data_IF_830133584470
#
_entry.id   IF_830133584470
#
_cell.length_a   1.000
_cell.length_b   1.000
_cell.length_c   1.000
_cell.angle_alpha   90.00
_cell.angle_beta   90.00
_cell.angle_gamma   90.00
#
_symmetry.space_group_name_H-M   'P 1'
#
loop_
_entity.id
_entity.type
_entity.pdbx_description
1 polymer ?
#
# COMPACT_ATOMS: atom_id res chain seq x y z
N UNK A 1 -63.51 -52.11 -3.67
CA UNK A 1 -61.59 -51.91 -4.32
C UNK A 1 -61.72 -50.97 -5.19
N UNK A 2 -61.09 -49.94 -4.58
CA UNK A 2 -61.20 -48.87 -5.00
C UNK A 2 -59.52 -48.35 -6.03
N UNK A 3 -59.45 -48.70 -7.13
CA UNK A 3 -58.56 -48.09 -8.47
C UNK A 3 -57.93 -46.84 -7.98
N UNK A 4 -56.87 -46.54 -7.36
CA UNK A 4 -56.18 -45.33 -7.20
C UNK A 4 -55.37 -45.48 -8.57
N UNK A 5 -55.87 -43.72 -9.52
CA UNK A 5 -55.58 -43.60 -10.48
C UNK A 5 -54.44 -43.07 -10.83
N UNK A 6 -53.40 -43.74 -11.19
CA UNK A 6 -51.70 -43.28 -11.41
C UNK A 6 -51.92 -42.01 -12.09
N UNK A 7 -52.70 -41.64 -12.45
CA UNK A 7 -52.48 -39.93 -13.68
C UNK A 7 -52.28 -38.86 -12.32
N UNK A 8 -53.03 -38.88 -11.23
CA UNK A 8 -52.67 -37.63 -10.20
C UNK A 8 -51.25 -37.71 -9.19
N UNK A 9 -50.88 -38.75 -8.95
CA UNK A 9 -49.49 -38.37 -8.71
C UNK A 9 -48.34 -37.83 -9.80
N UNK A 10 -48.48 -38.10 -10.72
CA UNK A 10 -47.52 -37.29 -11.77
C UNK A 10 -47.92 -36.21 -11.94
N UNK A 11 -49.46 -35.26 -11.86
CA UNK A 11 -49.35 -33.35 -11.79
C UNK A 11 -48.71 -33.03 -10.83
N UNK A 12 -49.42 -33.79 -9.67
CA UNK A 12 -48.62 -32.84 -8.37
C UNK A 12 -46.63 -32.76 -8.41
N UNK A 13 -46.49 -34.08 -9.12
CA UNK A 13 -44.71 -33.90 -9.39
C UNK A 13 -44.29 -32.74 -10.20
N UNK A 14 -44.81 -32.83 -11.21
CA UNK A 14 -44.53 -31.63 -12.29
C UNK A 14 -45.38 -30.37 -12.27
N UNK A 15 -46.16 -30.20 -11.46
CA UNK A 15 -46.18 -28.83 -10.96
C UNK A 15 -45.34 -27.91 -9.88
N UNK A 16 -44.65 -29.26 -8.49
CA UNK A 16 -43.85 -29.11 -7.67
C UNK A 16 -42.41 -28.57 -8.48
N UNK A 17 -42.00 -29.46 -9.50
CA UNK A 17 -41.16 -29.45 -10.79
C UNK A 17 -40.90 -27.87 -10.86
N UNK A 18 -42.25 -27.18 -11.54
CA UNK A 18 -42.26 -26.30 -12.43
C UNK A 18 -41.85 -25.25 -11.46
N UNK A 19 -42.65 -25.23 -10.36
CA UNK A 19 -42.33 -24.13 -8.96
C UNK A 19 -41.61 -23.94 -8.82
N UNK A 20 -40.76 -25.04 -8.88
CA UNK A 20 -38.72 -25.03 -7.99
C UNK A 20 -38.33 -24.06 -9.02
N UNK A 21 -38.13 -24.81 -10.73
CA UNK A 21 -37.64 -23.85 -11.33
C UNK A 21 -38.20 -22.55 -12.00
N UNK A 22 -39.37 -22.35 -11.68
CA UNK A 22 -39.79 -20.48 -11.27
C UNK A 22 -38.83 -20.06 -10.54
N UNK A 23 -38.72 -20.70 -9.22
CA UNK A 23 -37.77 -19.91 -8.22
C UNK A 23 -36.66 -19.90 -8.87
N UNK A 24 -35.93 -20.42 -8.79
CA UNK A 24 -34.62 -20.55 -9.59
C UNK A 24 -34.29 -19.86 -10.58
N UNK A 25 -35.19 -19.79 -11.15
CA UNK A 25 -35.24 -18.51 -12.16
C UNK A 25 -35.13 -17.43 -12.09
N UNK A 26 -36.14 -16.68 -11.14
CA UNK A 26 -36.24 -15.53 -10.65
C UNK A 26 -35.54 -15.21 -9.78
N UNK A 27 -34.66 -16.46 -8.81
CA UNK A 27 -33.24 -16.19 -8.10
C UNK A 27 -32.06 -15.46 -9.01
N UNK A 28 -32.09 -16.73 -10.09
CA UNK A 28 -30.72 -16.11 -11.34
C UNK A 28 -30.88 -14.79 -11.97
N UNK A 29 -32.25 -13.97 -12.12
CA UNK A 29 -32.75 -12.62 -12.73
C UNK A 29 -32.30 -12.12 -11.41
N UNK A 30 -32.61 -12.22 -10.29
CA UNK A 30 -32.37 -11.47 -9.37
C UNK A 30 -30.62 -10.95 -9.08
N UNK A 31 -30.01 -12.27 -8.95
CA UNK A 31 -28.50 -12.34 -8.96
C UNK A 31 -28.01 -11.11 -10.31
N UNK A 32 -28.42 -11.94 -11.33
CA UNK A 32 -27.95 -11.21 -12.85
C UNK A 32 -28.37 -9.66 -12.46
N UNK A 33 -29.13 -9.26 -11.77
CA UNK A 33 -29.52 -7.60 -12.24
C UNK A 33 -28.58 -7.00 -10.81
N UNK A 34 -28.55 -8.03 -9.99
CA UNK A 34 -27.61 -7.12 -9.01
C UNK A 34 -26.37 -6.99 -8.86
N UNK A 35 -25.88 -8.31 -9.39
CA UNK A 35 -24.10 -8.09 -9.93
C UNK A 35 -24.32 -7.00 -11.09
N UNK A 36 -25.29 -6.87 -12.47
CA UNK A 36 -25.07 -5.53 -13.17
C UNK A 36 -25.45 -4.34 -12.48
N UNK A 37 -25.68 -4.07 -11.50
CA UNK A 37 -26.15 -2.62 -11.10
C UNK A 37 -24.93 -2.46 -9.75
N UNK A 38 -24.11 -3.63 -9.43
CA UNK A 38 -23.16 -3.38 -8.82
C UNK A 38 -21.88 -3.13 -9.76
N UNK A 39 -22.15 -3.11 -10.74
CA UNK A 39 -21.11 -3.07 -12.08
C UNK A 39 -20.93 -1.80 -12.19
N UNK A 40 -22.51 -1.16 -12.36
CA UNK A 40 -22.73 0.11 -12.64
C UNK A 40 -22.36 0.86 -11.85
N UNK A 41 -22.44 1.14 -10.47
CA UNK A 41 -21.67 1.38 -9.23
C UNK A 41 -20.08 1.78 -9.45
N UNK A 42 -19.85 0.90 -10.03
CA UNK A 42 -18.44 0.82 -9.68
C UNK A 42 -17.72 1.39 -10.69
N UNK A 43 -19.06 1.81 -11.99
CA UNK A 43 -18.20 2.21 -13.53
C UNK A 43 -18.39 3.85 -13.24
N UNK A 44 -19.54 4.16 -12.40
CA UNK A 44 -20.23 5.66 -12.26
C UNK A 44 -19.26 6.05 -11.08
N UNK A 45 -18.89 5.34 -10.51
CA UNK A 45 -18.38 5.92 -8.80
C UNK A 45 -17.16 5.99 -8.59
N UNK A 46 -16.41 5.15 -9.46
CA UNK A 46 -15.12 4.94 -9.70
C UNK A 46 -14.30 4.57 -10.50
N UNK A 47 -15.15 4.87 -11.95
CA UNK A 47 -14.47 4.69 -13.43
C UNK A 47 -13.82 3.29 -13.69
N UNK A 48 -14.36 2.00 -12.98
CA UNK A 48 -13.97 0.68 -13.00
C UNK A 48 -14.52 0.24 -14.63
N UNK A 49 -13.67 -0.32 -15.42
CA UNK A 49 -14.54 -1.35 -16.55
C UNK A 49 -15.37 -2.65 -16.05
N UNK A 50 -16.30 -1.94 -16.39
CA UNK A 50 -18.00 -3.13 -16.60
C UNK A 50 -17.62 -4.52 -16.43
N UNK A 51 -16.66 -5.07 -17.13
CA UNK A 51 -16.19 -6.32 -17.71
C UNK A 51 -14.93 -6.69 -16.81
N UNK A 52 -14.26 -5.57 -15.82
CA UNK A 52 -13.12 -6.07 -15.56
C UNK A 52 -13.62 -5.59 -14.07
N UNK A 53 -14.22 -6.82 -13.36
CA UNK A 53 -14.33 -6.60 -11.89
C UNK A 53 -13.43 -6.71 -10.44
N UNK A 54 -11.97 -7.02 -11.37
CA UNK A 54 -10.81 -7.41 -11.11
C UNK A 54 -10.25 -6.00 -10.67
N UNK A 55 -10.25 -5.17 -11.36
CA UNK A 55 -9.99 -3.70 -11.68
C UNK A 55 -10.32 -2.60 -10.18
N UNK A 56 -11.86 -3.33 -9.32
CA UNK A 56 -11.73 -2.43 -8.40
C UNK A 56 -11.23 -1.76 -7.00
N UNK A 57 -9.67 -2.83 -7.41
CA UNK A 57 -8.66 -2.55 -6.63
C UNK A 57 -8.07 -0.62 -6.67
N UNK A 58 -8.56 -0.73 -8.05
CA UNK A 58 -7.63 0.66 -8.63
C UNK A 58 -8.75 2.00 -8.49
N UNK A 59 -9.57 1.52 -7.44
CA UNK A 59 -10.79 2.71 -6.75
C UNK A 59 -9.88 2.58 -5.48
N UNK A 60 -9.26 1.96 -5.07
CA UNK A 60 -8.48 2.11 -3.64
C UNK A 60 -7.38 2.10 -3.65
N UNK A 61 -6.58 1.94 -4.98
CA UNK A 61 -5.13 2.98 -5.33
C UNK A 61 -4.91 3.40 -6.47
N UNK A 62 -5.45 4.96 -6.60
CA UNK A 62 -5.79 5.39 -7.66
C UNK A 62 -4.04 6.09 -8.03
N UNK A 63 -3.28 6.23 -7.81
CA UNK A 63 -1.62 5.71 -7.67
C UNK A 63 -1.43 4.38 -9.08
N UNK A 64 -2.29 3.54 -8.99
CA UNK A 64 -2.44 2.25 -9.58
C UNK A 64 -2.58 2.74 -11.34
N UNK A 65 -3.47 3.62 -11.07
CA UNK A 65 -4.11 4.03 -12.75
C UNK A 65 -3.02 5.27 -12.63
N UNK A 66 -2.94 6.55 -12.04
CA UNK A 66 -1.43 7.56 -11.99
C UNK A 66 -0.94 7.49 -12.57
N UNK A 67 -0.29 6.40 -12.89
CA UNK A 67 0.91 5.52 -13.60
C UNK A 67 0.65 5.88 -14.63
N UNK A 68 -0.32 6.17 -15.24
CA UNK A 68 -1.10 6.16 -16.77
C UNK A 68 -0.15 5.46 -18.13
N UNK A 69 0.57 5.38 -18.29
CA UNK A 69 1.72 4.70 -19.34
C UNK A 69 2.11 3.19 -18.38
N UNK A 70 1.91 3.15 -17.60
CA UNK A 70 2.18 1.55 -16.33
C UNK A 70 1.15 0.38 -16.94
N UNK A 71 0.26 0.86 -17.63
CA UNK A 71 -0.45 -0.39 -17.91
C UNK A 71 -0.50 -1.08 -19.70
N UNK A 72 -0.31 -0.18 -20.17
CA UNK A 72 0.25 -0.06 -21.59
C UNK A 72 1.93 -1.20 -22.09
N UNK A 73 2.83 -0.26 -21.55
CA UNK A 73 4.05 -0.32 -21.69
C UNK A 73 4.16 -1.80 -20.63
N UNK A 74 4.27 -1.89 -19.61
CA UNK A 74 4.28 -3.47 -18.69
C UNK A 74 3.59 -4.52 -18.66
N UNK A 75 2.23 -4.03 -19.82
CA UNK A 75 1.02 -5.00 -20.25
C UNK A 75 1.57 -5.82 -21.59
N UNK A 76 2.96 -5.65 -22.31
CA UNK A 76 3.13 -5.66 -23.38
C UNK A 76 4.73 -6.21 -24.19
N UNK A 77 5.00 -6.54 -22.21
CA UNK A 77 6.42 -7.75 -21.89
C UNK A 77 6.01 -9.16 -21.12
N UNK A 78 6.36 -9.70 -22.75
CA UNK A 78 6.49 -11.50 -21.44
C UNK A 78 7.76 -11.87 -20.90
N UNK A 79 7.65 -12.53 -19.62
CA UNK A 79 8.65 -12.75 -19.38
C UNK A 79 10.10 -13.20 -20.23
N UNK A 80 9.95 -13.47 -21.47
CA UNK A 80 11.13 -13.66 -21.96
C UNK A 80 11.29 -12.73 -23.22
N UNK A 81 10.55 -11.31 -23.01
CA UNK A 81 11.20 -9.93 -23.46
C UNK A 81 11.41 -9.01 -22.66
N UNK A 82 11.23 -9.21 -21.53
CA UNK A 82 11.97 -8.49 -20.56
C UNK A 82 13.05 -8.47 -19.93
N UNK A 83 14.14 -8.22 -20.87
CA UNK A 83 15.43 -7.96 -20.92
C UNK A 83 15.51 -6.33 -20.94
N UNK A 84 16.08 -6.04 -19.63
CA UNK A 84 16.33 -4.62 -19.64
C UNK A 84 16.97 -3.78 -20.56
N UNK A 85 16.36 -3.80 -21.91
CA UNK A 85 17.13 -3.60 -22.98
C UNK A 85 16.63 -2.03 -23.91
N UNK A 86 14.89 -1.72 -23.35
CA UNK A 86 14.49 -0.36 -23.60
C UNK A 86 15.67 0.66 -22.97
N UNK A 87 15.53 2.02 -23.69
CA UNK A 87 17.03 2.94 -23.22
C UNK A 87 16.12 3.90 -21.90
N UNK A 88 15.26 3.15 -21.29
CA UNK A 88 14.48 3.96 -19.85
C UNK A 88 15.23 2.99 -18.92
N UNK A 89 15.69 4.03 -17.94
CA UNK A 89 15.93 3.28 -16.41
C UNK A 89 14.39 3.34 -14.97
N UNK A 90 13.70 2.78 -15.42
CA UNK A 90 12.57 2.43 -14.64
C UNK A 90 12.49 2.28 -13.07
N UNK A 91 12.08 3.29 -12.02
CA UNK A 91 12.02 3.26 -10.96
C UNK A 91 10.68 3.12 -10.40
N UNK A 92 10.47 2.62 -9.25
CA UNK A 92 9.47 2.21 -8.43
C UNK A 92 9.77 3.01 -7.27
N UNK A 93 8.06 3.74 -6.92
CA UNK A 93 8.45 4.16 -5.38
C UNK A 93 7.38 3.54 -4.81
N UNK A 94 7.93 2.63 -3.64
CA UNK A 94 6.53 2.27 -2.52
C UNK A 94 7.31 2.93 -1.23
N UNK A 95 6.09 3.31 -0.96
CA UNK A 95 6.37 3.86 0.53
C UNK A 95 4.93 4.79 1.25
N UNK A 96 5.32 6.30 2.35
CA UNK A 96 3.88 6.91 2.43
C UNK A 96 4.19 7.99 2.38
N UNK A 97 3.60 9.07 3.28
CA UNK A 97 3.78 10.65 2.74
C UNK A 97 4.87 11.12 2.02
N UNK A 98 5.76 10.42 2.71
CA UNK A 98 7.45 11.65 2.77
C UNK A 98 8.10 11.08 1.12
N UNK A 99 7.43 10.19 0.64
CA UNK A 99 7.33 10.01 -1.09
C UNK A 99 6.74 10.58 -1.78
N UNK A 100 5.87 10.49 -1.16
CA UNK A 100 4.64 11.32 -1.87
C UNK A 100 4.55 12.71 -2.58
N UNK A 101 4.30 13.15 -3.59
CA UNK A 101 4.33 14.48 -4.51
C UNK A 101 3.88 15.64 -3.54
N UNK A 102 2.86 15.28 -2.80
CA UNK A 102 1.59 16.50 -2.11
C UNK A 102 2.88 16.79 -0.91
N UNK A 103 3.91 15.86 -0.29
CA UNK A 103 4.23 16.24 0.89
C UNK A 103 5.77 16.29 0.72
N UNK A 104 6.07 16.61 -0.30
CA UNK A 104 7.80 16.34 -0.57
C UNK A 104 8.28 16.47 -2.03
N UNK A 105 9.56 16.64 -2.17
CA UNK A 105 10.16 16.90 -3.58
C UNK A 105 10.83 16.17 -4.02
N UNK A 106 11.11 15.05 -3.59
CA UNK A 106 11.72 13.31 -3.48
C UNK A 106 11.87 13.11 -4.75
N UNK A 107 10.72 12.85 -5.89
CA UNK A 107 10.60 12.46 -6.68
C UNK A 107 11.12 13.36 -7.81
N UNK A 108 11.13 14.83 -7.82
CA UNK A 108 11.37 15.63 -8.15
C UNK A 108 12.97 15.93 -8.37
N UNK A 109 13.28 15.91 -7.10
CA UNK A 109 14.93 15.66 -6.96
C UNK A 109 15.87 14.49 -7.27
N UNK A 110 14.98 13.44 -7.71
CA UNK A 110 15.71 12.11 -7.69
C UNK A 110 15.85 12.16 -9.45
N UNK A 111 14.65 12.55 -10.08
CA UNK A 111 14.50 13.03 -11.77
C UNK A 111 16.39 13.83 -11.62
N UNK A 112 15.99 15.00 -11.20
CA UNK A 112 17.07 16.06 -11.36
C UNK A 112 18.62 15.62 -11.07
N UNK A 113 18.53 14.59 -9.74
CA UNK A 113 20.05 14.49 -9.50
C UNK A 113 20.69 13.19 -10.54
N UNK A 114 19.21 12.22 -10.79
CA UNK A 114 20.04 10.87 -11.50
C UNK A 114 20.29 11.29 -12.98
N UNK A 115 19.44 12.78 -13.25
CA UNK A 115 19.58 13.31 -15.04
C UNK A 115 21.56 14.09 -14.78
N UNK A 116 21.67 14.52 -13.66
CA UNK A 116 23.36 15.09 -13.67
C UNK A 116 24.16 14.20 -13.66
N UNK A 117 24.01 12.65 -13.60
CA UNK A 117 24.71 12.01 -13.32
C UNK A 117 25.03 10.85 -14.56
N UNK A 118 24.25 11.75 -15.61
CA UNK A 118 24.20 11.45 -17.05
C UNK A 118 23.10 10.23 -16.93
N UNK A 119 21.67 9.80 -15.92
CA UNK A 119 20.96 9.05 -16.45
C UNK A 119 19.69 9.52 -17.02
N UNK A 120 19.17 10.08 -17.97
CA UNK A 120 18.60 10.79 -18.79
C UNK A 120 17.01 10.61 -18.93
N UNK A 121 17.31 9.18 -19.67
CA UNK A 121 15.97 8.78 -19.68
C UNK A 121 15.68 7.85 -18.48
N UNK A 122 14.97 8.48 -17.23
CA UNK A 122 14.38 8.01 -16.49
C UNK A 122 12.96 8.21 -16.42
N UNK A 123 12.10 6.90 -16.07
CA UNK A 123 10.70 6.85 -15.61
C UNK A 123 10.76 6.54 -14.44
N UNK A 124 9.87 7.25 -13.82
CA UNK A 124 9.79 7.17 -12.03
C UNK A 124 8.06 7.12 -12.18
N UNK A 125 8.04 5.45 -11.94
CA UNK A 125 5.95 5.32 -10.89
C UNK A 125 5.97 5.41 -9.83
N UNK A 126 5.59 6.32 -9.15
CA UNK A 126 5.50 6.75 -7.64
C UNK A 126 4.12 6.22 -7.38
N UNK A 127 4.21 5.78 -6.84
CA UNK A 127 3.26 4.54 -5.78
C UNK A 127 2.76 4.62 -4.40
N UNK A 128 3.73 5.99 -3.70
CA UNK A 128 3.53 6.32 -2.37
C UNK A 128 2.66 7.08 -2.22
N UNK A 129 1.69 6.68 -1.34
CA UNK A 129 0.88 8.01 -0.60
C UNK A 129 0.52 7.96 0.81
N UNK A 130 -0.03 9.15 1.29
CA UNK A 130 -0.06 9.67 2.52
C UNK A 130 -0.83 8.19 3.63
N UNK A 131 -0.57 7.92 4.48
CA UNK A 131 -0.57 7.21 5.35
C UNK A 131 -0.48 5.68 5.43
N UNK A 132 -0.11 5.35 3.84
CA UNK A 132 0.17 3.91 3.43
C UNK A 132 1.49 3.43 4.32
N UNK A 133 1.06 1.74 4.81
CA UNK A 133 2.14 0.90 4.92
C UNK A 133 2.70 -0.20 4.40
N UNK A 134 3.21 -0.66 4.54
CA UNK A 134 4.22 -1.53 4.16
C UNK A 134 3.54 -2.36 3.43
N UNK A 135 1.91 -2.83 4.13
CA UNK A 135 0.85 -3.70 3.34
C UNK A 135 0.23 -2.73 2.21
N UNK A 136 0.27 -2.13 2.20
CA UNK A 136 -0.25 -1.14 0.59
C UNK A 136 0.47 -1.33 -0.40
N UNK A 137 1.97 -1.16 0.09
CA UNK A 137 3.14 -1.24 -0.60
C UNK A 137 3.42 -2.72 -1.35
N UNK A 138 3.03 -3.65 -0.14
CA UNK A 138 2.93 -4.78 -1.11
C UNK A 138 1.69 -5.06 -1.55
N UNK A 139 0.54 -4.92 -1.70
CA UNK A 139 -1.00 -5.09 -2.56
C UNK A 139 -0.47 -4.33 -3.94
N UNK A 140 -0.09 -3.25 -4.02
CA UNK A 140 0.38 -2.37 -5.22
C UNK A 140 1.33 -3.06 -5.90
N UNK A 141 2.40 -3.73 -5.54
CA UNK A 141 3.09 -4.44 -6.20
C UNK A 141 3.10 -5.20 -6.89
N UNK A 142 1.93 -6.68 -5.75
CA UNK A 142 1.63 -7.52 -6.03
C UNK A 142 0.42 -7.21 -7.26
N UNK A 143 0.31 -6.49 -7.67
CA UNK A 143 -1.05 -6.23 -8.36
C UNK A 143 -0.08 -5.83 -9.78
N UNK A 144 0.89 -5.05 -9.83
CA UNK A 144 1.62 -5.13 -11.02
C UNK A 144 2.12 -6.42 -11.87
N UNK A 145 1.29 -7.59 -11.65
CA UNK A 145 1.97 -8.88 -12.17
C UNK A 145 2.41 -8.92 -13.57
N UNK A 146 3.12 -8.29 -14.20
CA UNK A 146 3.82 -8.46 -15.54
C UNK A 146 4.79 -6.88 -15.77
N UNK A 147 4.68 -6.39 -14.32
CA UNK A 147 6.01 -5.06 -14.29
C UNK A 147 7.01 -5.82 -13.91
N UNK A 148 7.89 -5.08 -14.56
CA UNK A 148 9.54 -5.10 -14.35
C UNK A 148 9.98 -3.51 -13.68
N UNK A 149 11.21 -3.72 -13.00
CA UNK A 149 11.67 -2.25 -12.79
C UNK A 149 13.21 -2.68 -12.55
N UNK A 150 13.49 -1.48 -13.14
CA UNK A 150 15.27 -1.31 -12.86
C UNK A 150 15.71 -1.33 -11.61
N UNK A 151 15.15 -0.41 -10.97
CA UNK A 151 15.03 -0.17 -9.34
C UNK A 151 13.55 0.06 -8.55
N UNK A 152 13.43 -0.40 -7.83
CA UNK A 152 12.57 -0.31 -6.55
C UNK A 152 12.48 0.17 -5.36
N UNK A 153 12.56 1.52 -5.04
CA UNK A 153 12.42 2.28 -3.67
C UNK A 153 11.82 1.97 -2.83
N UNK A 154 11.92 1.12 -1.99
CA UNK A 154 11.30 0.99 -0.46
C UNK A 154 11.81 2.18 0.89
N UNK A 155 10.35 2.83 1.14
CA UNK A 155 10.93 3.78 2.44
C UNK A 155 9.29 3.73 3.04
N UNK A 156 9.49 2.73 4.37
CA UNK A 156 8.48 3.19 5.14
C UNK A 156 9.11 2.67 7.05
N UNK A 157 8.19 3.15 7.76
CA UNK A 157 8.35 3.22 9.00
C UNK A 157 7.27 3.53 9.80
N UNK A 158 6.87 4.56 9.96
CA UNK A 158 6.57 6.06 10.89
C UNK A 158 4.84 5.14 10.86
N UNK A 159 4.43 4.61 9.63
CA UNK A 159 2.94 4.52 9.64
C UNK A 159 2.35 3.04 9.89
N UNK A 160 3.35 2.22 10.18
CA UNK A 160 3.17 0.86 11.36
C UNK A 160 3.15 1.47 12.76
N UNK A 161 3.77 2.08 13.14
CA UNK A 161 3.54 2.56 14.64
C UNK A 161 2.32 3.31 15.02
N UNK A 162 1.51 3.73 13.61
CA UNK A 162 -0.22 4.07 14.21
C UNK A 162 -1.06 2.96 14.23
N UNK A 163 -1.01 1.41 13.23
CA UNK A 163 -1.78 0.55 12.93
C UNK A 163 -1.06 -0.46 14.30
N UNK A 164 -0.05 -0.38 14.86
CA UNK A 164 0.33 -0.84 15.97
C UNK A 164 -0.81 -0.63 17.57
N UNK A 165 -1.18 0.45 17.27
CA UNK A 165 -2.42 0.78 18.27
C UNK A 165 -3.27 0.14 18.67
N UNK A 166 -3.42 -0.92 18.28
CA UNK A 166 -4.49 -1.93 18.56
C UNK A 166 -4.41 -2.46 19.82
N UNK A 167 -5.51 -2.43 20.55
CA UNK A 167 -5.36 -4.16 21.81
C UNK A 167 -5.04 -5.04 21.36
N UNK A 168 -4.51 -5.80 22.37
CA UNK A 168 -4.12 -7.05 21.37
C UNK A 168 -4.44 -8.11 21.16
N UNK A 169 -6.33 -8.17 21.73
CA UNK A 169 -7.05 -9.00 21.30
C UNK A 169 -7.66 -8.75 19.89
N UNK A 170 -7.51 -7.37 19.48
CA UNK A 170 -8.14 -6.50 18.44
C UNK A 170 -7.07 -7.02 17.17
N UNK A 171 -5.79 -6.74 17.58
CA UNK A 171 -4.59 -6.74 16.65
C UNK A 171 -4.76 -7.80 15.84
N UNK A 172 -4.80 -7.61 14.08
CA UNK A 172 -4.47 -8.67 13.23
C UNK A 172 -3.15 -8.54 12.24
N UNK A 173 -2.67 -9.17 11.88
CA UNK A 173 -0.81 -9.24 11.54
C UNK A 173 -1.37 -8.81 10.04
N UNK A 174 -2.18 -8.65 9.28
CA UNK A 174 -2.65 -7.92 8.13
C UNK A 174 -3.67 -7.03 8.31
N UNK A 175 -3.38 -6.07 9.19
CA UNK A 175 -3.70 -4.79 9.43
C UNK A 175 -5.52 -4.83 9.41
N UNK A 176 -6.21 -5.86 8.71
CA UNK A 176 -7.74 -5.83 9.10
C UNK A 176 -8.72 -5.30 10.09
N UNK A 177 -7.81 -4.99 11.54
CA UNK A 177 -8.52 -4.17 12.56
C UNK A 177 -8.74 -3.11 12.34
N UNK A 178 -8.56 -2.54 10.98
CA UNK A 178 -8.87 -1.49 10.39
C UNK A 178 -9.34 -1.66 9.35
N UNK A 179 -10.84 -1.13 8.82
CA UNK A 179 -11.85 -1.63 7.85
C UNK A 179 -11.44 -0.67 6.26
N UNK A 180 -9.93 -0.16 6.35
CA UNK A 180 -9.24 0.06 5.41
C UNK A 180 -8.91 -1.24 4.48
N UNK A 181 -7.70 -2.04 5.88
CA UNK A 181 -7.12 -2.66 5.61
C UNK A 181 -8.04 -4.55 5.39
N UNK A 182 -9.34 -4.26 6.05
CA UNK A 182 -10.23 -5.34 5.91
C UNK A 182 -10.87 -5.18 4.16
N UNK A 183 -10.86 -4.18 3.50
CA UNK A 183 -11.43 -4.13 2.45
C UNK A 183 -10.55 -4.20 1.63
N UNK A 184 -9.22 -3.58 1.25
CA UNK A 184 -8.33 -4.20 0.39
C UNK A 184 -7.80 -5.03 0.28
N UNK A 185 -7.35 -5.63 1.95
CA UNK A 185 -7.12 -7.51 1.52
C UNK A 185 -7.87 -8.23 1.08
N UNK A 186 -8.91 -8.46 1.37
CA UNK A 186 -10.86 -8.86 0.68
C UNK A 186 -10.30 -8.83 -0.48
N UNK A 187 -10.39 -7.17 -1.35
CA UNK A 187 -10.19 -7.37 -2.47
C UNK A 187 -8.82 -7.70 -3.40
N UNK A 188 -8.09 -7.85 -2.72
CA UNK A 188 -6.32 -8.21 -3.04
C UNK A 188 -6.51 -9.68 -3.16
N UNK A 189 -7.64 -10.73 -2.97
CA UNK A 189 -7.60 -12.09 -3.00
C UNK A 189 -8.73 -12.54 -4.37
N UNK A 190 -9.17 -11.17 -4.30
CA UNK A 190 -9.83 -11.51 -5.76
C UNK A 190 -9.11 -10.86 -7.05
N UNK A 191 -8.13 -10.02 -7.18
CA UNK A 191 -7.65 -9.50 -8.02
C UNK A 191 -7.05 -10.10 -9.35
N UNK A 192 -7.60 -9.92 -10.36
CA UNK A 192 -7.08 -10.96 -11.59
C UNK A 192 -7.83 -11.95 -11.32
N UNK A 193 -8.80 -12.93 -10.92
CA UNK A 193 -9.07 -13.84 -10.54
C UNK A 193 -10.75 -13.86 -10.43
N UNK A 194 -11.41 -12.41 -9.79
CA UNK A 194 -13.04 -12.32 -9.54
C UNK A 194 -13.84 -11.42 -10.92
N UNK A 195 -14.33 -12.96 -11.28
CA UNK A 195 -15.59 -12.70 -12.49
C UNK A 195 -16.82 -11.80 -12.19
N UNK A 196 -16.95 -11.79 -10.61
CA UNK A 196 -18.15 -11.23 -9.92
C UNK A 196 -17.73 -9.47 -8.66
N UNK A 197 -18.62 -8.69 -9.37
CA UNK A 197 -18.25 -7.59 -8.01
C UNK A 197 -19.22 -8.14 -6.85
N UNK A 198 -20.30 -8.79 -7.02
CA UNK A 198 -21.24 -8.48 -5.97
C UNK A 198 -20.99 -8.89 -4.98
N UNK A 199 -20.21 -9.92 -4.17
CA UNK A 199 -19.72 -10.88 -3.56
C UNK A 199 -18.89 -9.55 -2.50
N UNK A 200 -18.04 -8.77 -3.29
CA UNK A 200 -16.51 -8.06 -2.48
C UNK A 200 -17.88 -6.77 -2.23
N UNK A 201 -18.48 -6.27 -3.46
CA UNK A 201 -19.44 -4.99 -3.04
C UNK A 201 -20.42 -5.10 -1.78
N UNK A 202 -21.58 -6.14 -1.81
CA UNK A 202 -21.87 -6.63 -0.01
C UNK A 202 -21.37 -6.25 0.88
N UNK A 203 -19.90 -7.48 0.96
CA UNK A 203 -18.60 -6.93 2.21
C UNK A 203 -18.36 -5.49 2.10
N UNK A 204 -17.71 -4.84 1.18
CA UNK A 204 -17.50 -3.27 0.98
C UNK A 204 -18.86 -2.60 1.91
N UNK A 205 -20.13 -2.77 1.29
CA UNK A 205 -20.99 -2.08 2.26
C UNK A 205 -21.12 -2.53 4.14
N UNK A 206 -20.82 -3.46 3.71
CA UNK A 206 -21.10 -4.14 5.58
C UNK A 206 -19.62 -4.02 6.52
N UNK A 207 -18.52 -3.76 5.63
CA UNK A 207 -17.43 -2.46 6.04
C UNK A 207 -17.86 -1.15 6.31
N UNK A 208 -18.51 -0.90 5.62
CA UNK A 208 -18.53 0.79 5.43
C UNK A 208 -20.11 1.32 6.67
N UNK A 209 -20.95 0.69 6.36
CA UNK A 209 -21.84 -0.04 7.61
C UNK A 209 -21.27 0.02 8.97
N UNK A 210 -20.43 -0.71 9.32
CA UNK A 210 -19.30 -0.66 10.94
C UNK A 210 -19.01 0.64 11.15
N UNK A 211 -18.12 0.92 10.14
CA UNK A 211 -17.43 2.30 10.29
C UNK A 211 -18.49 3.41 10.46
N UNK A 212 -19.34 4.00 9.73
CA UNK A 212 -20.52 5.09 10.39
C UNK A 212 -21.07 4.69 11.50
N UNK A 213 -21.24 3.47 11.78
CA UNK A 213 -22.17 3.50 12.93
C UNK A 213 -21.15 3.18 14.49
N UNK A 214 -19.58 4.12 13.77
CA UNK A 214 -18.80 3.84 14.97
C UNK A 214 -17.96 2.75 15.14
N UNK A 215 -18.25 1.61 14.81
CA UNK A 215 -18.08 0.14 15.68
C UNK A 215 -16.14 0.02 15.43
N UNK A 216 -15.86 0.62 14.37
CA UNK A 216 -14.34 0.17 13.51
C UNK A 216 -13.66 1.70 13.87
N UNK A 217 -12.13 1.49 13.34
CA UNK A 217 -11.69 2.38 12.97
C UNK A 217 -11.11 2.15 11.82
N UNK A 218 -11.05 3.27 10.77
CA UNK A 218 -10.90 3.52 9.95
C UNK A 218 -9.50 3.90 9.43
N UNK A 219 -8.60 3.82 8.31
CA UNK A 219 -7.21 4.66 7.57
C UNK A 219 -8.11 5.28 6.59
N UNK A 220 -7.72 6.33 6.22
CA UNK A 220 -6.83 7.29 6.48
C UNK A 220 -7.24 7.97 7.80
N UNK A 221 -7.89 7.89 8.44
CA UNK A 221 -7.93 8.50 10.14
C UNK A 221 -7.05 8.98 10.69
N UNK A 222 -6.63 10.55 10.68
CA UNK A 222 -5.50 11.06 11.26
C UNK A 222 -5.13 10.77 12.84
N UNK A 223 -6.36 10.63 13.56
CA UNK A 223 -6.50 10.33 14.66
C UNK A 223 -6.90 8.73 15.58
N UNK A 224 -5.78 8.26 16.01
CA UNK A 224 -5.84 7.18 16.99
C UNK A 224 -6.90 7.37 17.95
N UNK A 225 -8.15 6.31 18.19
CA UNK A 225 -8.58 6.39 19.25
C UNK A 225 -7.97 6.19 20.71
N UNK A 226 -8.00 7.19 21.59
CA UNK A 226 -7.40 7.47 22.52
C UNK A 226 -6.94 6.41 23.68
N UNK A 227 -8.11 5.53 23.40
CA UNK A 227 -7.96 4.46 24.31
C UNK A 227 -7.09 3.58 23.85
N UNK A 228 -6.80 3.37 22.48
CA UNK A 228 -5.60 2.52 21.99
C UNK A 228 -4.40 3.17 22.41
N UNK A 229 -3.91 3.93 22.17
CA UNK A 229 -2.11 4.64 22.50
C UNK A 229 -1.68 4.00 23.46
N UNK A 230 -2.58 3.69 24.18
CA UNK A 230 -1.62 3.02 25.57
C UNK A 230 -1.29 1.42 24.63
N UNK A 231 -1.65 0.72 23.95
CA UNK A 231 -1.07 -0.15 23.49
C UNK A 231 0.04 -0.57 22.71
N UNK A 232 0.64 0.62 21.68
CA UNK A 232 1.48 0.80 21.22
C UNK A 232 2.80 0.72 21.55
N UNK A 233 2.91 0.13 23.07
CA UNK A 233 3.88 -0.23 23.69
C UNK A 233 4.73 -1.47 22.78
N UNK A 234 4.02 -2.48 22.96
CA UNK A 234 4.86 -4.07 22.34
C UNK A 234 4.82 -3.52 20.54
N UNK A 235 5.99 -3.49 20.06
CA UNK A 235 6.02 -3.27 18.65
C UNK A 235 5.47 -4.83 17.59
N UNK A 236 3.98 -4.74 17.98
CA UNK A 236 3.42 -6.23 17.48
C UNK A 236 3.38 -6.08 15.91
N UNK A 237 3.82 -4.81 15.13
CA UNK A 237 3.84 -4.46 13.72
C UNK A 237 4.73 -5.05 12.85
N UNK A 238 5.99 -5.34 14.00
CA UNK A 238 6.94 -5.54 13.61
C UNK A 238 6.90 -7.01 13.14
N UNK A 239 6.02 -7.91 13.32
CA UNK A 239 6.14 -9.05 12.46
C UNK A 239 5.58 -8.87 11.06
N UNK A 240 4.20 -8.33 11.08
CA UNK A 240 3.85 -7.72 10.07
C UNK A 240 4.72 -6.93 9.08
N UNK A 241 5.45 -6.00 9.30
CA UNK A 241 6.11 -5.56 8.91
C UNK A 241 7.33 -6.38 7.87
N UNK A 242 7.77 -7.32 8.73
CA UNK A 242 8.62 -8.22 8.15
C UNK A 242 8.19 -9.29 7.23
N UNK A 243 7.19 -9.73 7.59
CA UNK A 243 5.84 -10.05 6.48
C UNK A 243 6.07 -9.53 5.08
N UNK A 244 5.51 -8.35 5.20
CA UNK A 244 5.08 -7.65 4.31
C UNK A 244 6.64 -7.35 2.77
N UNK A 245 7.52 -7.06 3.78
CA UNK A 245 8.70 -6.34 3.53
C UNK A 245 9.10 -8.02 3.01
N UNK A 246 9.56 -9.33 3.40
CA UNK A 246 9.59 -10.42 2.84
C UNK A 246 9.08 -10.55 1.50
N UNK A 247 8.02 -10.72 1.73
CA UNK A 247 7.31 -10.84 0.62
C UNK A 247 7.24 -9.95 -0.78
N UNK A 248 7.37 -8.67 -0.34
CA UNK A 248 8.39 -7.58 -1.57
C UNK A 248 9.49 -8.09 -2.25
N UNK A 249 10.12 -8.07 -1.15
CA UNK A 249 11.54 -8.93 -1.71
C UNK A 249 11.60 -10.49 -2.26
N UNK A 250 10.94 -11.17 -1.97
CA UNK A 250 10.90 -12.78 -2.35
C UNK A 250 10.14 -12.03 -4.35
N UNK A 251 9.55 -11.57 -4.58
CA UNK A 251 8.91 -11.40 -5.90
C UNK A 251 9.74 -10.70 -6.27
N UNK A 252 10.04 -9.28 -5.83
CA UNK A 252 11.45 -8.63 -6.69
C UNK A 252 12.42 -9.81 -7.05
N UNK A 253 13.22 -10.53 -6.23
CA UNK A 253 13.79 -11.83 -6.88
C UNK A 253 13.52 -12.30 -8.04
N UNK A 254 12.49 -13.02 -7.57
CA UNK A 254 11.29 -13.68 -8.67
C UNK A 254 11.22 -12.82 -10.06
N UNK A 255 11.38 -11.60 -10.13
CA UNK A 255 10.73 -10.57 -11.16
C UNK A 255 12.53 -10.11 -11.59
N UNK A 256 13.42 -10.29 -11.12
CA UNK A 256 14.76 -9.52 -11.34
C UNK A 256 14.87 -8.20 -11.01
N UNK A 257 14.02 -7.52 -10.05
CA UNK A 257 13.91 -6.10 -10.10
C UNK A 257 15.05 -6.12 -8.55
N UNK A 258 15.73 -4.78 -8.91
CA UNK A 258 16.85 -4.22 -7.68
C UNK A 258 16.42 -3.47 -6.65
N UNK A 259 16.30 -3.70 -5.79
CA UNK A 259 15.75 -3.18 -4.57
C UNK A 259 16.51 -2.22 -3.89
N UNK A 260 16.40 -0.95 -3.33
CA UNK A 260 17.23 -0.22 -2.82
C UNK A 260 15.94 0.13 -1.63
N UNK A 261 16.42 -0.38 -0.26
CA UNK A 261 16.18 -0.27 1.48
C UNK A 261 16.45 0.79 1.99
N UNK A 262 15.78 1.29 2.38
CA UNK A 262 16.16 2.36 3.37
C UNK A 262 15.80 2.51 5.24
N UNK A 263 16.31 2.85 6.03
CA UNK A 263 16.18 3.10 7.07
C UNK A 263 15.32 4.58 7.23
N UNK A 264 14.12 4.40 8.18
CA UNK A 264 13.31 5.52 8.06
C UNK A 264 14.02 6.36 9.30
N UNK A 265 13.62 8.02 8.57
CA UNK A 265 14.47 9.45 9.41
C UNK A 265 13.26 9.77 9.99
N UNK A 266 13.54 10.07 11.27
CA UNK A 266 12.48 10.65 12.02
C UNK A 266 13.02 11.56 12.68
N UNK A 267 12.59 12.89 13.38
CA UNK A 267 13.42 13.67 14.44
C UNK A 267 12.04 13.86 15.53
N UNK A 268 12.45 13.76 16.74
CA UNK A 268 11.59 14.32 17.70
C UNK A 268 11.94 14.93 18.69
N UNK A 269 11.62 16.37 19.72
CA UNK A 269 12.58 17.12 19.93
C UNK A 269 12.21 16.57 21.28
N UNK A 270 13.29 16.63 22.09
CA UNK A 270 13.70 15.86 23.57
C UNK A 270 12.11 16.58 24.47
N UNK A 271 12.60 18.16 24.13
CA UNK A 271 11.01 18.82 24.94
C UNK A 271 9.78 18.80 24.01
N UNK A 272 9.74 17.14 23.24
CA UNK A 272 8.28 17.55 22.22
C UNK A 272 7.19 17.52 23.49
N UNK A 273 5.94 18.04 23.09
CA UNK A 273 4.64 17.81 23.70
C UNK A 273 3.76 18.45 22.58
N UNK A 274 2.09 18.11 22.86
CA UNK A 274 1.29 18.49 21.82
C UNK A 274 0.85 19.82 21.75
N UNK A 275 1.25 20.24 22.78
CA UNK A 275 0.91 22.04 23.56
C UNK A 275 2.00 22.73 22.44
N UNK A 276 3.33 22.40 22.90
CA UNK A 276 4.48 23.18 22.29
C UNK A 276 4.70 22.94 20.56
N UNK A 277 4.10 21.86 20.00
CA UNK A 277 3.87 21.53 18.80
C UNK A 277 3.11 22.22 18.04
N UNK A 278 1.23 22.49 19.01
CA UNK A 278 0.35 23.23 18.65
C UNK A 278 0.62 24.79 18.91
N UNK A 279 1.49 25.48 19.72
CA UNK A 279 2.00 26.79 19.83
C UNK A 279 3.21 26.74 18.55
N UNK A 280 3.40 26.06 17.71
CA UNK A 280 4.82 26.56 17.00
C UNK A 280 6.37 26.65 18.11
N UNK A 281 6.32 26.23 19.45
CA UNK A 281 6.85 26.34 19.76
C UNK A 281 8.58 25.07 19.83
N UNK A 282 8.35 24.23 18.95
CA UNK A 282 9.14 23.69 18.84
C UNK A 282 10.55 23.78 17.23
N UNK A 283 11.14 23.20 17.04
CA UNK A 283 12.39 23.62 16.22
C UNK A 283 11.85 23.51 14.49
N UNK A 284 10.71 22.59 14.72
CA UNK A 284 9.82 21.94 13.09
C UNK A 284 10.00 22.91 12.40
N UNK A 285 10.20 23.36 11.11
CA UNK A 285 9.77 24.16 9.80
C UNK A 285 8.24 24.71 9.99
N UNK A 286 7.54 23.63 10.14
CA UNK A 286 5.93 24.06 9.90
C UNK A 286 5.11 23.32 10.46
N UNK A 287 5.32 22.33 11.25
CA UNK A 287 4.14 22.11 12.13
C UNK A 287 3.06 21.30 11.59
N UNK A 288 3.53 20.07 10.46
CA UNK A 288 2.04 19.34 9.37
C UNK A 288 1.60 18.63 10.58
N UNK A 289 2.00 17.73 11.04
CA UNK A 289 1.72 16.33 11.16
C UNK A 289 2.03 16.17 13.08
N UNK A 290 1.00 16.13 14.08
CA UNK A 290 1.44 16.21 14.68
C UNK A 290 1.68 14.28 15.73
N UNK A 291 3.37 14.30 16.51
CA UNK A 291 3.45 12.98 16.47
C UNK A 291 2.29 11.88 17.22
N UNK A 292 1.34 12.77 17.90
CA UNK A 292 0.05 11.49 18.47
C UNK A 292 -0.58 10.79 17.24
N UNK A 293 -0.47 11.65 16.19
CA UNK A 293 -1.16 10.70 14.43
C UNK A 293 -0.41 9.46 14.43
N UNK A 294 0.77 8.60 15.05
CA UNK A 294 0.83 7.66 15.44
C UNK A 294 0.93 7.17 16.67
N UNK A 295 0.78 7.49 17.67
CA UNK A 295 0.81 7.36 18.71
C UNK A 295 1.63 7.97 19.97
N UNK A 296 1.86 7.75 21.05
CA UNK A 296 3.03 7.70 22.19
C UNK A 296 4.11 8.28 21.57
N UNK A 297 5.24 9.35 22.31
CA UNK A 297 6.25 9.09 21.83
C UNK A 297 7.24 8.13 21.84
N UNK A 298 7.33 7.21 22.84
CA UNK A 298 8.22 6.50 23.16
C UNK A 298 7.89 5.29 22.62
N UNK A 299 6.10 4.84 22.15
CA UNK A 299 6.26 3.70 21.62
C UNK A 299 6.54 3.89 19.70
N UNK A 300 6.85 5.04 19.16
CA UNK A 300 6.89 5.54 18.06
C UNK A 300 8.30 5.40 17.49
N UNK A 301 9.07 6.08 18.53
CA UNK A 301 9.90 5.73 19.00
C UNK A 301 10.73 4.14 18.27
N UNK A 302 10.30 3.65 19.33
CA UNK A 302 10.68 2.24 19.39
C UNK A 302 10.35 1.32 18.50
N UNK A 303 9.42 1.57 18.34
CA UNK A 303 8.30 1.11 16.99
C UNK A 303 9.55 0.93 15.95
N UNK A 304 9.61 2.35 15.08
CA UNK A 304 10.44 3.20 13.90
C UNK A 304 11.80 2.07 14.12
N UNK A 305 12.67 1.98 15.59
CA UNK A 305 14.06 1.53 15.35
C UNK A 305 14.14 0.22 15.26
N UNK A 306 12.58 -0.47 16.08
CA UNK A 306 12.45 -2.00 15.05
C UNK A 306 12.20 -2.39 13.58
N UNK A 307 11.77 -1.53 12.98
CA UNK A 307 11.38 -1.40 11.83
C UNK A 307 12.70 -1.22 10.73
N UNK A 308 13.29 -0.22 11.33
CA UNK A 308 14.59 0.07 10.78
C UNK A 308 15.57 -0.82 11.14
N UNK A 309 15.90 -1.51 12.11
CA UNK A 309 16.39 -2.60 12.31
C UNK A 309 16.00 -3.98 11.25
N UNK A 310 14.96 -4.75 11.46
CA UNK A 310 14.28 -5.17 9.92
C UNK A 310 14.73 -5.05 8.76
N UNK A 311 15.16 -3.67 8.54
CA UNK A 311 14.96 -3.57 7.10
C UNK A 311 16.67 -3.83 6.81
N UNK A 312 17.43 -3.05 7.69
CA UNK A 312 18.97 -3.72 7.54
C UNK A 312 19.52 -4.84 7.93
N UNK A 313 18.51 -5.93 8.21
CA UNK A 313 18.64 -7.36 8.14
C UNK A 313 18.10 -8.08 7.28
N UNK A 314 17.11 -7.57 6.54
CA UNK A 314 17.10 -8.06 5.10
C UNK A 314 18.12 -7.54 4.10
N UNK A 315 18.25 -6.07 4.24
CA UNK A 315 19.66 -5.72 2.98
C UNK A 315 21.00 -6.49 3.68
N UNK A 316 20.75 -7.09 4.32
CA UNK A 316 22.31 -8.01 4.54
C UNK A 316 22.10 -9.23 4.14
N UNK A 317 20.82 -9.32 3.77
CA UNK A 317 20.38 -11.47 3.20
C UNK A 317 20.07 -11.19 1.58
N UNK A 318 19.67 -10.39 1.23
CA UNK A 318 19.38 -9.96 -0.10
C UNK A 318 20.60 -9.85 -1.26
N UNK A 319 21.09 -10.35 -2.11
CA UNK A 319 22.05 -9.99 -2.52
C UNK A 319 21.65 -8.70 -3.49
N UNK A 320 20.35 -9.03 -4.27
CA UNK A 320 19.78 -8.02 -5.16
C UNK A 320 19.08 -6.79 -4.37
N UNK A 321 19.56 -6.06 -3.04
CA UNK A 321 19.57 -4.91 -2.04
C UNK A 321 20.41 -3.93 -1.93
N UNK A 322 20.18 -2.84 -2.37
CA UNK A 322 21.08 -1.85 -1.78
C UNK A 322 20.35 -1.52 -0.45
N UNK A 323 21.12 -0.79 0.36
CA UNK A 323 20.61 -0.31 1.38
C UNK A 323 21.37 0.99 1.75
N UNK A 324 20.90 2.20 2.16
CA UNK A 324 20.70 3.36 2.78
C UNK A 324 20.15 3.53 4.37
N UNK A 325 21.01 3.93 4.70
CA UNK A 325 21.09 4.30 6.03
C UNK A 325 20.46 5.69 6.55
N UNK A 326 19.32 6.16 5.92
CA UNK A 326 18.81 7.58 5.93
C UNK A 326 18.66 8.13 7.59
N UNK A 327 18.02 7.29 8.22
CA UNK A 327 18.15 7.01 9.75
C UNK A 327 19.36 7.89 10.05
N UNK A 328 20.55 7.77 10.17
CA UNK A 328 21.46 8.10 10.46
C UNK A 328 22.48 9.65 9.38
N UNK A 329 22.20 9.33 8.54
CA UNK A 329 22.49 10.40 7.34
C UNK A 329 21.36 11.78 7.17
N UNK A 330 20.45 11.77 7.43
CA UNK A 330 19.79 12.79 8.26
C UNK A 330 19.94 13.23 9.31
N UNK A 331 20.02 14.41 9.22
CA UNK A 331 20.69 15.26 10.80
C UNK A 331 18.69 15.10 11.70
N UNK A 332 19.15 14.51 12.41
CA UNK A 332 17.65 15.03 13.40
C UNK A 332 17.66 16.56 13.94
N UNK A 333 17.29 17.24 13.33
CA UNK A 333 17.07 18.99 13.44
C UNK A 333 16.01 19.93 12.89
N UNK A 334 15.27 20.46 13.37
CA UNK A 334 14.03 21.05 12.51
C UNK A 334 14.48 21.81 11.42
N UNK A 335 15.69 21.94 11.16
CA UNK A 335 16.29 22.15 9.79
C UNK A 335 15.73 21.02 8.53
N UNK A 336 15.80 20.32 8.86
CA UNK A 336 15.39 19.24 7.86
C UNK A 336 14.05 17.97 7.80
N UNK A 337 13.49 18.82 9.65
CA UNK A 337 12.21 18.22 9.17
C UNK A 337 11.06 19.33 9.32
N UNK A 338 9.88 18.78 8.85
CA UNK A 338 8.98 20.08 9.11
C UNK A 338 7.87 20.00 10.13
N UNK A 339 7.52 18.16 10.56
CA UNK A 339 7.03 17.77 11.26
C UNK A 339 8.31 16.23 11.86
N UNK A 340 7.30 15.33 12.87
CA UNK A 340 8.33 13.81 13.16
C UNK A 340 8.78 13.30 12.23
N UNK A 341 8.37 13.41 10.98
CA UNK A 341 8.80 12.41 9.55
C UNK A 341 9.00 13.04 8.26
N UNK A 342 7.97 14.22 8.28
CA UNK A 342 7.95 14.86 6.98
C UNK A 342 9.47 16.09 6.50
N UNK A 343 10.17 15.92 5.10
CA UNK A 343 11.12 16.59 5.22
C UNK A 343 10.79 18.20 4.45
N UNK A 344 11.70 18.83 4.68
CA UNK A 344 12.08 19.94 4.05
C UNK A 344 12.60 19.80 2.99
N UNK A 345 12.85 21.03 2.19
CA UNK A 345 13.78 21.05 0.73
C UNK A 345 15.12 20.25 0.71
N UNK A 346 15.64 21.03 1.76
CA UNK A 346 16.95 20.77 1.88
C UNK A 346 17.11 19.58 2.34
N UNK A 347 16.40 18.54 3.47
CA UNK A 347 16.23 17.01 3.81
C UNK A 347 15.84 16.19 2.25
N UNK A 348 14.76 16.87 1.56
CA UNK A 348 14.69 16.01 0.24
C UNK A 348 15.77 15.81 -1.04
N UNK A 349 16.94 17.14 -0.61
CA UNK A 349 17.93 16.72 -1.32
C UNK A 349 18.81 15.89 -0.78
N UNK A 350 19.20 16.10 0.78
CA UNK A 350 20.02 15.03 1.02
C UNK A 350 19.89 13.20 1.31
N UNK A 351 18.15 14.02 1.13
CA UNK A 351 18.15 11.93 1.04
C UNK A 351 18.23 11.78 -0.40
N UNK A 352 17.45 12.28 -1.37
CA UNK A 352 18.22 11.79 -2.48
C UNK A 352 19.82 11.11 -2.84
N UNK A 353 20.61 12.68 -2.65
CA UNK A 353 22.02 12.73 -3.05
C UNK A 353 22.54 11.34 -1.86
N UNK A 354 21.49 10.60 -0.91
CA UNK A 354 22.63 9.61 -0.14
C UNK A 354 21.83 8.53 -1.36
N UNK A 355 20.90 8.18 -1.51
CA UNK A 355 20.34 7.17 -3.30
C UNK A 355 21.37 7.22 -4.07
N UNK A 356 20.89 8.51 -4.99
CA UNK A 356 22.17 8.53 -6.01
C UNK A 356 23.74 8.26 -5.66
N UNK A 357 23.93 8.33 -4.35
CA UNK A 357 25.10 8.01 -4.36
C UNK A 357 25.74 6.93 -3.76
N UNK A 358 24.87 5.87 -3.57
CA UNK A 358 24.36 4.63 -3.11
C UNK A 358 24.76 3.94 -4.09
N UNK A 359 23.69 4.56 -5.58
CA UNK A 359 23.38 3.96 -6.57
C UNK A 359 25.13 4.22 -7.61
N UNK A 360 25.75 5.36 -7.85
CA UNK A 360 27.00 5.87 -8.11
C UNK A 360 28.42 4.47 -7.61
N UNK A 361 28.08 3.84 -6.49
CA UNK A 361 29.12 2.95 -6.30
C UNK A 361 29.42 1.64 -6.37
N UNK A 362 28.30 1.26 -7.36
CA UNK A 362 27.72 -0.09 -7.78
C UNK A 362 28.15 -0.10 -9.23
N UNK A 363 28.60 1.11 -9.62
CA UNK A 363 28.97 0.92 -11.24
C UNK A 363 30.12 0.44 -11.20
N UNK A 364 30.63 -0.81 -11.92
CA UNK A 364 31.77 -1.47 -11.98
C UNK A 364 32.56 0.08 -13.04
N UNK A 365 34.07 0.11 -12.75
CA UNK A 365 34.61 0.90 -13.99
C UNK A 365 34.66 0.31 -15.46
N UNK A 366 33.36 -0.02 -15.82
CA UNK A 366 33.81 -1.14 -17.28
C UNK A 366 32.94 -0.13 -18.27
N UNK A 367 32.84 1.30 -18.33
CA UNK A 367 32.82 1.66 -19.73
C UNK A 367 33.46 2.96 -20.31
N UNK A 368 34.82 2.78 -19.74
CA UNK A 368 35.54 3.70 -21.12
C UNK A 368 36.39 2.51 -21.48
N UNK A 369 35.90 2.23 -22.94
CA UNK A 369 36.66 1.76 -24.04
C UNK A 369 35.67 2.53 -25.34
#
# INVERSE_FOLDING_TARGET
MTIDNPRQCSASGRARVARFASVLLAALVLFVCAEATTRVYWRVCCDIAIFKPDEILYAFYPELRASGELPEVLRSVTPAQATHADEFYDILLLGGSVLHKSWGSVEIELREQLANIGRRNVRIFNLAAPAHTSRDSWLKYAALRNARFDLVIFYHGINEARVNNAPPDVFREDYSHYSWYEAVNTLASYHGTAFLALPYTLRYLAISARHKLGKDQYIPTYVIRKEWLKHGRESRSAASFKQNLSAILDLASQRGDQMLLMSFATYVPENYSREAFNKKQLDYTLHRAPLEWWGMRDHVLTTVAIHNEIVRNFARRYRNVLFVDQANLIPGSGRYFNDPCHFTALASNEFVKNIVTSLGQQQPMSLVQ
#
